data_IF_455224497905
#
_entry.id   IF_455224497905
#
_cell.length_a   1.000
_cell.length_b   1.000
_cell.length_c   1.000
_cell.angle_alpha   90.00
_cell.angle_beta   90.00
_cell.angle_gamma   90.00
#
_symmetry.space_group_name_H-M   'P 1'
#
loop_
_entity.id
_entity.type
_entity.pdbx_description
1 polymer ?
#
# COMPACT_ATOMS: atom_id res chain seq x y z
N UNK A 1 -15.02 -25.77 -49.20
CA UNK A 1 -15.21 -26.68 -48.06
C UNK A 1 -14.29 -26.26 -47.41
N UNK A 2 -13.34 -25.13 -46.85
CA UNK A 2 -12.61 -24.87 -46.30
C UNK A 2 -13.17 -23.18 -45.37
N UNK A 3 -14.03 -22.91 -46.55
CA UNK A 3 -14.81 -21.55 -45.76
C UNK A 3 -16.13 -22.03 -45.15
N UNK A 4 -16.70 -23.06 -45.41
CA UNK A 4 -17.96 -23.90 -44.49
C UNK A 4 -17.41 -24.39 -43.32
N UNK A 5 -16.21 -24.51 -43.36
CA UNK A 5 -15.46 -25.31 -42.28
C UNK A 5 -15.48 -24.31 -41.23
N UNK A 6 -14.61 -23.13 -41.59
CA UNK A 6 -14.48 -22.12 -40.73
C UNK A 6 -15.85 -21.13 -40.33
N UNK A 7 -16.56 -20.92 -40.81
CA UNK A 7 -17.55 -20.53 -40.55
C UNK A 7 -18.76 -21.23 -39.67
N UNK A 8 -18.81 -22.48 -39.66
CA UNK A 8 -19.08 -23.35 -38.67
C UNK A 8 -18.28 -23.33 -37.14
N UNK A 9 -17.28 -23.42 -37.37
CA UNK A 9 -16.50 -23.80 -35.98
C UNK A 9 -16.28 -21.98 -35.36
N UNK A 10 -16.62 -20.75 -36.34
CA UNK A 10 -17.06 -19.50 -35.74
C UNK A 10 -17.70 -19.37 -35.36
N UNK A 11 -19.22 -20.18 -35.68
CA UNK A 11 -20.41 -20.08 -35.22
C UNK A 11 -20.44 -20.79 -33.81
N UNK A 12 -20.01 -22.44 -33.66
CA UNK A 12 -19.85 -23.02 -32.68
C UNK A 12 -19.58 -22.07 -31.41
N UNK A 13 -17.93 -21.33 -31.81
CA UNK A 13 -17.71 -20.95 -30.83
C UNK A 13 -18.45 -19.81 -30.68
N UNK A 14 -18.97 -18.78 -31.28
CA UNK A 14 -19.98 -17.81 -30.68
C UNK A 14 -21.41 -18.31 -29.80
N UNK A 15 -21.94 -19.54 -30.41
CA UNK A 15 -22.58 -20.01 -29.76
C UNK A 15 -22.04 -20.61 -28.20
N UNK A 16 -20.99 -21.35 -28.12
CA UNK A 16 -20.22 -21.73 -27.03
C UNK A 16 -19.93 -20.02 -26.01
N UNK A 17 -19.73 -18.88 -26.56
CA UNK A 17 -19.34 -17.60 -25.82
C UNK A 17 -21.00 -17.62 -25.50
N UNK A 18 -21.95 -17.22 -26.20
CA UNK A 18 -23.19 -16.98 -25.71
C UNK A 18 -23.58 -17.73 -24.81
N UNK A 19 -23.95 -19.41 -25.36
CA UNK A 19 -24.43 -20.08 -23.99
C UNK A 19 -23.56 -20.64 -22.51
N UNK A 20 -22.84 -19.47 -22.61
CA UNK A 20 -21.81 -19.76 -21.46
C UNK A 20 -22.91 -18.84 -20.44
N UNK A 21 -23.46 -19.50 -19.32
CA UNK A 21 -24.73 -18.82 -18.29
C UNK A 21 -23.67 -17.95 -17.45
N UNK A 22 -24.12 -16.79 -17.37
CA UNK A 22 -23.66 -15.90 -16.71
C UNK A 22 -23.31 -16.46 -14.71
N UNK A 23 -22.08 -17.04 -14.78
CA UNK A 23 -22.14 -17.99 -13.36
C UNK A 23 -21.99 -16.86 -12.21
N UNK A 24 -23.20 -17.17 -10.49
CA UNK A 24 -23.78 -16.22 -10.07
C UNK A 24 -22.44 -16.13 -9.23
N UNK A 25 -21.87 -14.37 -8.62
CA UNK A 25 -20.87 -14.30 -7.47
C UNK A 25 -20.68 -15.17 -6.68
N UNK A 26 -19.61 -16.21 -6.29
CA UNK A 26 -19.13 -16.33 -5.18
C UNK A 26 -19.32 -15.99 -4.02
N UNK A 27 -20.20 -16.52 -3.31
CA UNK A 27 -20.50 -15.81 -2.19
C UNK A 27 -21.56 -14.38 -2.66
N UNK A 28 -21.73 -14.16 -3.26
CA UNK A 28 -22.75 -12.80 -3.56
C UNK A 28 -21.74 -11.68 -3.88
N UNK A 29 -20.42 -12.01 -3.83
CA UNK A 29 -19.13 -11.34 -3.82
C UNK A 29 -18.03 -11.45 -4.92
N UNK A 30 -17.72 -12.37 -5.04
CA UNK A 30 -16.53 -12.78 -6.03
C UNK A 30 -16.73 -13.37 -7.16
N UNK A 31 -17.07 -12.12 -8.14
CA UNK A 31 -17.00 -11.69 -9.48
C UNK A 31 -16.65 -12.87 -10.21
N UNK A 32 -17.51 -13.83 -11.03
CA UNK A 32 -16.76 -14.85 -11.86
C UNK A 32 -16.42 -14.56 -13.22
N UNK A 33 -15.67 -15.72 -14.43
CA UNK A 33 -15.73 -15.14 -15.43
C UNK A 33 -17.12 -15.44 -16.61
N UNK A 34 -17.48 -14.23 -17.22
CA UNK A 34 -18.76 -14.66 -17.85
C UNK A 34 -18.43 -15.12 -19.06
N UNK A 35 -19.52 -14.69 -20.36
CA UNK A 35 -19.20 -14.71 -21.77
C UNK A 35 -17.91 -14.75 -22.44
N UNK A 36 -18.04 -13.15 -21.91
CA UNK A 36 -17.17 -12.63 -22.49
C UNK A 36 -15.52 -11.91 -21.68
N UNK A 37 -15.48 -12.94 -21.01
CA UNK A 37 -14.45 -12.94 -20.26
C UNK A 37 -12.56 -13.05 -20.68
N UNK A 38 -13.14 -13.53 -21.55
CA UNK A 38 -11.70 -13.93 -22.82
C UNK A 38 -11.19 -12.95 -23.74
N UNK A 39 -12.10 -12.23 -24.24
CA UNK A 39 -12.20 -11.19 -24.71
C UNK A 39 -11.51 -9.80 -23.70
N UNK A 40 -12.61 -9.22 -22.94
CA UNK A 40 -12.42 -8.64 -21.77
C UNK A 40 -10.75 -8.72 -21.02
N UNK A 41 -10.63 -10.06 -20.85
CA UNK A 41 -8.92 -9.96 -20.96
C UNK A 41 -8.01 -10.01 -21.84
N UNK A 42 -8.07 -10.44 -23.07
CA UNK A 42 -7.26 -10.00 -24.39
C UNK A 42 -6.98 -8.93 -24.27
N UNK A 43 -8.27 -7.68 -24.35
CA UNK A 43 -8.33 -6.28 -24.25
C UNK A 43 -7.58 -5.81 -23.75
N UNK A 44 -7.66 -5.95 -22.34
CA UNK A 44 -7.29 -5.57 -20.90
C UNK A 44 -5.41 -5.80 -20.65
N UNK A 45 -5.13 -7.07 -21.81
CA UNK A 45 -3.39 -6.97 -21.75
C UNK A 45 -2.83 -6.51 -22.86
N UNK A 46 -3.55 -6.55 -24.13
CA UNK A 46 -3.49 -5.42 -24.88
C UNK A 46 -3.01 -3.50 -24.19
N UNK A 47 -4.03 -3.50 -23.65
CA UNK A 47 -3.96 -2.19 -22.85
C UNK A 47 -2.38 -1.89 -21.62
N UNK A 48 -2.59 -2.83 -20.77
CA UNK A 48 -1.51 -2.69 -20.00
C UNK A 48 -0.06 -3.00 -20.69
N UNK A 49 0.50 -3.93 -22.04
CA UNK A 49 1.02 -3.73 -23.00
C UNK A 49 1.62 -2.98 -23.06
N UNK A 50 0.54 -1.44 -23.57
CA UNK A 50 0.42 -0.54 -24.38
C UNK A 50 0.98 0.70 -23.32
N UNK A 51 0.46 0.53 -22.22
CA UNK A 51 0.93 1.00 -21.25
C UNK A 51 2.58 0.83 -20.86
N UNK A 52 2.93 -0.15 -20.62
CA UNK A 52 4.11 -0.71 -20.43
C UNK A 52 5.11 -0.15 -21.31
N UNK A 53 4.88 -0.15 -22.91
CA UNK A 53 5.60 0.37 -23.79
C UNK A 53 6.04 2.14 -23.57
N UNK A 54 4.33 2.37 -23.43
CA UNK A 54 4.96 3.95 -23.12
C UNK A 54 5.67 4.23 -21.93
N UNK A 55 5.52 3.85 -21.18
CA UNK A 55 6.47 4.07 -20.01
C UNK A 55 7.92 4.15 -20.84
N UNK A 56 8.27 2.65 -20.67
CA UNK A 56 9.58 2.50 -21.68
C UNK A 56 10.28 3.67 -22.75
N UNK A 57 8.95 3.87 -23.62
CA UNK A 57 9.57 5.05 -24.05
C UNK A 57 9.54 5.99 -23.19
N UNK A 58 9.34 6.53 -22.51
CA UNK A 58 9.31 7.86 -21.82
C UNK A 58 10.30 7.86 -21.03
N UNK A 59 11.04 6.88 -20.14
CA UNK A 59 11.95 6.75 -19.88
C UNK A 59 13.15 6.82 -20.65
N UNK A 60 13.55 6.04 -21.76
CA UNK A 60 14.44 6.19 -22.38
C UNK A 60 14.70 7.35 -23.79
N UNK A 61 13.33 7.89 -24.69
CA UNK A 61 13.72 9.15 -25.48
C UNK A 61 13.67 10.71 -24.81
N UNK A 62 12.86 10.18 -23.72
CA UNK A 62 12.86 11.80 -23.14
C UNK A 62 13.63 11.96 -21.74
N UNK A 63 14.30 11.11 -21.26
CA UNK A 63 15.26 11.32 -20.22
C UNK A 63 14.39 11.29 -19.21
N UNK A 64 13.15 11.17 -19.03
CA UNK A 64 11.74 11.60 -17.91
C UNK A 64 12.08 10.43 -17.05
N UNK A 65 13.56 10.39 -15.55
CA UNK A 65 12.82 9.79 -15.10
C UNK A 65 11.77 9.66 -14.07
N UNK A 66 10.93 9.39 -13.37
CA UNK A 66 10.55 9.72 -12.44
C UNK A 66 11.24 10.35 -11.59
N UNK A 67 10.38 11.50 -11.54
CA UNK A 67 11.32 12.43 -10.04
C UNK A 67 10.70 11.86 -9.01
N UNK A 68 11.61 11.30 -8.20
CA UNK A 68 11.08 10.48 -7.14
C UNK A 68 10.70 11.67 -6.07
N UNK A 69 11.88 12.68 -6.02
CA UNK A 69 11.70 13.68 -4.89
C UNK A 69 10.38 14.39 -4.73
N UNK A 70 9.86 14.26 -5.90
CA UNK A 70 8.43 14.99 -5.99
C UNK A 70 7.30 14.11 -5.25
N UNK A 71 7.48 12.62 -5.42
CA UNK A 71 6.37 11.81 -4.80
C UNK A 71 6.72 11.58 -3.82
N UNK A 72 8.14 11.40 -2.65
CA UNK A 72 8.62 11.34 -1.64
C UNK A 72 8.13 12.49 -0.52
N UNK A 73 8.18 13.66 -1.21
CA UNK A 73 7.27 14.52 -0.22
C UNK A 73 5.89 14.59 0.25
N UNK A 74 5.28 15.43 0.98
CA UNK A 74 4.10 15.47 1.15
C UNK A 74 3.32 16.06 -0.07
N UNK A 75 2.06 15.65 -0.58
CA UNK A 75 1.50 15.31 -1.46
C UNK A 75 0.26 16.45 -0.98
N UNK A 76 -0.12 17.40 -2.00
CA UNK A 76 -1.00 18.33 -1.84
C UNK A 76 -2.43 17.51 -1.91
N UNK A 77 -3.37 17.62 -0.63
CA UNK A 77 -4.54 16.87 -0.77
C UNK A 77 -5.51 17.32 -1.87
N UNK A 78 -6.27 16.29 -2.19
CA UNK A 78 -7.52 16.69 -3.46
C UNK A 78 -8.62 17.39 -2.11
N UNK A 79 -9.01 17.80 -2.72
CA UNK A 79 -10.94 18.68 -2.33
C UNK A 79 -11.52 17.79 -1.36
N UNK A 80 -11.56 16.44 -1.50
CA UNK A 80 -12.64 15.13 -0.87
C UNK A 80 -12.55 15.32 0.07
N UNK A 81 -13.19 15.08 0.96
CA UNK A 81 -13.52 15.64 2.33
C UNK A 81 -12.84 13.89 3.08
N UNK A 82 -12.74 12.69 2.19
CA UNK A 82 -11.46 11.68 2.75
C UNK A 82 -9.94 11.51 1.88
N UNK A 83 -9.71 12.88 1.10
CA UNK A 83 -8.52 13.40 0.94
C UNK A 83 -7.36 12.93 1.76
N UNK A 84 -6.28 12.18 1.35
CA UNK A 84 -5.01 11.82 2.14
C UNK A 84 -3.94 11.71 1.50
N UNK A 85 -3.07 11.34 1.99
CA UNK A 85 -1.59 10.78 2.04
C UNK A 85 -0.92 10.14 3.46
N UNK A 86 -0.45 8.44 3.26
CA UNK A 86 -0.30 8.33 4.15
C UNK A 86 1.43 7.44 3.96
N UNK A 87 2.22 7.70 4.98
CA UNK A 87 3.26 6.73 5.05
C UNK A 87 3.22 6.29 6.03
N UNK A 88 3.96 4.63 6.16
CA UNK A 88 3.78 3.38 7.18
C UNK A 88 5.10 2.86 7.20
N UNK A 89 5.44 2.10 7.81
CA UNK A 89 6.86 1.91 8.45
C UNK A 89 6.43 0.12 9.22
N UNK A 90 7.32 -0.89 8.94
CA UNK A 90 7.05 -1.61 9.91
C UNK A 90 8.54 -2.36 9.72
N UNK A 91 9.34 -2.69 11.21
CA UNK A 91 10.20 -3.45 11.00
C UNK A 91 9.59 -4.71 12.07
N UNK A 92 10.96 -5.50 11.96
CA UNK A 92 11.07 -6.66 13.06
C UNK A 92 12.14 -7.57 12.71
N UNK A 93 12.51 -8.31 13.83
CA UNK A 93 13.85 -8.60 13.98
C UNK A 93 13.31 -10.01 15.05
N UNK A 94 14.57 -11.35 14.81
CA UNK A 94 14.58 -12.22 15.58
C UNK A 94 15.00 -12.13 17.41
N UNK A 95 14.94 -10.96 17.74
CA UNK A 95 15.12 -10.77 19.09
C UNK A 95 14.03 -10.46 19.82
N UNK A 96 12.88 -10.51 18.46
CA UNK A 96 11.69 -10.07 19.26
C UNK A 96 10.78 -8.74 19.53
N UNK A 97 12.03 -7.62 18.50
CA UNK A 97 11.47 -6.43 18.57
C UNK A 97 10.43 -6.55 17.18
N UNK A 98 9.45 -5.48 17.31
CA UNK A 98 8.77 -5.27 16.06
C UNK A 98 8.51 -3.61 16.01
N UNK A 99 8.22 -2.81 14.99
CA UNK A 99 7.79 -1.41 15.17
C UNK A 99 6.82 -1.86 14.11
N UNK A 100 5.30 -1.30 13.92
CA UNK A 100 4.70 -0.41 13.07
C UNK A 100 4.40 0.52 13.40
N UNK A 101 4.22 1.78 12.63
CA UNK A 101 4.54 3.06 12.53
C UNK A 101 3.47 3.79 11.50
N UNK A 102 2.85 4.95 11.63
CA UNK A 102 2.01 5.18 10.31
C UNK A 102 1.60 6.85 10.71
N UNK A 103 1.63 7.82 9.85
CA UNK A 103 1.38 8.90 10.02
C UNK A 103 0.66 8.91 8.31
N UNK A 104 -0.81 9.58 8.20
CA UNK A 104 -1.84 9.52 7.45
C UNK A 104 -2.20 11.41 7.55
N UNK A 105 -1.77 11.76 6.64
CA UNK A 105 -2.20 13.07 7.10
C UNK A 105 -3.83 12.71 6.10
N UNK A 106 -4.53 14.30 6.90
CA UNK A 106 -6.23 14.50 6.50
C UNK A 106 -6.30 16.10 6.06
N UNK A 107 -7.54 16.44 5.82
CA UNK A 107 -7.55 17.45 5.37
C UNK A 107 -7.75 18.19 7.13
N UNK A 108 -7.65 20.07 6.76
CA UNK A 108 -7.98 20.87 8.28
C UNK A 108 -6.82 20.53 9.39
N UNK A 109 -5.71 20.06 8.71
CA UNK A 109 -4.20 19.99 9.65
C UNK A 109 -4.25 19.20 10.82
N UNK A 110 -5.07 17.87 10.34
CA UNK A 110 -5.26 16.54 10.67
C UNK A 110 -4.26 15.29 10.19
N UNK A 111 -4.03 14.49 11.01
CA UNK A 111 -3.66 13.18 10.61
C UNK A 111 -4.20 12.08 11.16
N UNK A 112 -4.13 10.87 10.92
CA UNK A 112 -4.12 9.98 11.65
C UNK A 112 -2.51 8.99 12.26
N UNK A 113 -2.10 8.96 12.98
CA UNK A 113 -0.95 8.44 13.63
C UNK A 113 -1.15 7.31 14.58
N UNK A 114 -0.11 6.46 14.44
CA UNK A 114 0.24 5.60 15.40
C UNK A 114 1.58 5.38 16.01
N UNK A 115 1.51 4.44 16.91
CA UNK A 115 3.21 4.19 16.91
C UNK A 115 2.62 2.89 18.09
N UNK A 116 3.38 1.53 17.56
CA UNK A 116 3.41 0.31 17.83
C UNK A 116 5.09 -0.60 18.52
N UNK A 117 4.91 -0.81 19.51
CA UNK A 117 6.92 -0.55 19.67
C UNK A 117 6.59 -1.94 20.87
N UNK A 118 6.99 -3.17 19.93
CA UNK A 118 7.63 -4.38 20.92
C UNK A 118 8.84 -4.25 21.16
N UNK A 119 9.13 -4.10 22.73
CA UNK A 119 10.32 -4.52 23.13
C UNK A 119 10.53 -5.86 23.94
N UNK A 120 11.46 -6.63 23.50
CA UNK A 120 11.89 -7.99 24.07
C UNK A 120 12.03 -7.70 26.10
N UNK A 121 11.10 -8.50 26.54
CA UNK A 121 11.11 -8.19 28.16
C UNK A 121 10.37 -7.20 28.80
N UNK A 122 9.65 -6.47 28.18
CA UNK A 122 9.14 -5.25 28.60
C UNK A 122 7.72 -5.84 27.55
N UNK A 123 7.27 -6.18 25.94
CA UNK A 123 5.93 -6.55 26.02
C UNK A 123 5.67 -5.56 25.03
N UNK A 124 4.46 -5.31 24.60
CA UNK A 124 3.87 -4.39 23.59
C UNK A 124 3.74 -3.18 23.96
N UNK A 125 4.81 -1.92 23.64
CA UNK A 125 4.14 -0.21 23.85
C UNK A 125 3.14 0.07 22.98
N UNK A 126 2.17 0.79 23.30
CA UNK A 126 1.13 1.37 22.38
C UNK A 126 1.44 2.83 22.58
N UNK A 127 1.19 3.50 21.39
CA UNK A 127 1.39 5.36 21.70
C UNK A 127 -0.24 5.53 22.09
N UNK A 128 0.09 6.65 23.04
CA UNK A 128 -1.35 7.10 23.89
C UNK A 128 -2.44 7.30 23.18
N UNK A 129 -2.23 8.01 21.97
CA UNK A 129 -3.64 7.95 21.50
C UNK A 129 -4.69 6.86 21.02
N UNK A 130 -4.11 5.80 20.94
CA UNK A 130 -4.66 4.28 20.29
C UNK A 130 -5.80 4.09 21.73
N UNK A 131 -7.20 3.91 20.86
CA UNK A 131 -7.54 3.57 19.66
C UNK A 131 -7.69 5.18 18.82
N UNK A 132 -8.16 6.39 19.54
CA UNK A 132 -8.31 7.39 18.43
C UNK A 132 -7.26 8.22 17.91
N UNK A 133 -6.59 7.87 16.98
CA UNK A 133 -5.35 8.18 16.05
C UNK A 133 -5.53 9.75 15.05
N UNK A 134 -6.52 10.31 15.05
CA UNK A 134 -6.84 11.76 14.50
C UNK A 134 -6.34 13.04 15.69
N UNK A 135 -5.41 13.30 15.33
CA UNK A 135 -4.68 13.89 15.87
C UNK A 135 -4.32 15.50 15.06
N UNK A 136 -3.61 16.61 15.79
CA UNK A 136 -3.35 17.28 14.67
C UNK A 136 -1.65 17.14 14.35
N UNK A 137 -1.72 18.11 12.89
CA UNK A 137 -0.15 17.31 12.31
C UNK A 137 0.44 19.27 12.28
N UNK A 138 1.96 19.09 12.35
CA UNK A 138 2.22 20.31 11.97
C UNK A 138 2.78 20.81 11.27
N UNK A 139 1.88 21.59 10.44
CA UNK A 139 1.65 22.41 9.34
C UNK A 139 3.20 22.90 8.97
N UNK A 140 3.47 23.63 10.13
CA UNK A 140 5.41 23.77 9.43
C UNK A 140 6.44 22.96 9.10
N UNK A 141 6.22 22.08 10.04
CA UNK A 141 6.95 20.75 9.65
C UNK A 141 6.69 19.91 8.40
N UNK A 142 5.22 19.68 7.99
CA UNK A 142 4.72 19.41 7.15
C UNK A 142 5.18 19.79 5.77
N UNK A 143 5.46 21.34 5.61
CA UNK A 143 5.71 22.12 4.72
C UNK A 143 7.54 21.97 4.27
N UNK A 144 8.31 21.54 5.19
CA UNK A 144 9.66 21.26 5.38
C UNK A 144 9.74 19.72 4.64
N UNK A 145 8.57 19.27 4.55
CA UNK A 145 8.92 17.66 4.19
C UNK A 145 8.91 16.91 5.62
N UNK A 146 8.45 17.10 6.20
CA UNK A 146 8.37 16.36 7.67
C UNK A 146 6.78 16.02 8.22
N UNK A 147 6.77 14.53 8.39
CA UNK A 147 5.39 14.02 8.93
C UNK A 147 5.29 14.04 10.69
N UNK A 148 4.74 14.70 11.03
CA UNK A 148 4.53 14.98 12.94
C UNK A 148 3.47 15.24 13.66
N UNK A 149 2.95 14.35 14.02
CA UNK A 149 1.98 14.16 14.81
C UNK A 149 1.79 13.37 16.33
N UNK A 150 1.24 13.63 17.12
CA UNK A 150 1.32 12.59 18.08
C UNK A 150 2.40 11.65 18.52
N UNK A 151 3.87 12.10 18.91
CA UNK A 151 4.94 11.91 18.94
C UNK A 151 5.86 11.39 18.02
N UNK A 152 5.06 11.08 16.92
CA UNK A 152 5.44 10.41 15.45
C UNK A 152 6.14 11.12 14.87
N UNK A 153 7.41 11.15 14.32
CA UNK A 153 8.19 11.94 12.96
C UNK A 153 8.71 11.44 12.12
N UNK A 154 8.33 11.72 11.27
CA UNK A 154 9.32 11.27 9.96
C UNK A 154 9.94 11.71 9.09
N UNK A 155 11.12 12.08 8.69
CA UNK A 155 11.27 12.80 7.28
C UNK A 155 12.42 11.96 6.47
N UNK A 156 12.57 12.41 5.35
CA UNK A 156 12.81 12.02 4.62
C UNK A 156 14.31 12.69 4.36
N UNK A 157 15.12 11.42 4.19
CA UNK A 157 16.43 12.21 3.67
C UNK A 157 17.45 11.64 2.24
N UNK A 158 16.63 10.53 2.43
CA UNK A 158 17.21 10.65 0.30
C UNK A 158 15.94 9.84 -0.54
N UNK A 159 15.22 10.45 -1.15
CA UNK A 159 13.90 9.74 -2.14
C UNK A 159 14.66 8.18 -2.22
N UNK A 160 13.66 7.42 -2.30
CA UNK A 160 13.83 6.00 -2.35
C UNK A 160 14.46 5.55 -1.62
N UNK A 161 15.23 5.50 -0.58
CA UNK A 161 16.90 5.24 -0.12
C UNK A 161 16.56 5.31 1.85
N UNK A 162 16.72 6.53 1.82
CA UNK A 162 16.97 6.77 3.27
C UNK A 162 15.38 7.80 4.09
N UNK A 163 15.25 7.40 5.27
CA UNK A 163 14.15 7.89 6.28
C UNK A 163 14.97 7.88 7.91
N UNK A 164 14.81 9.26 8.46
CA UNK A 164 14.35 9.31 9.63
C UNK A 164 13.34 8.85 10.22
N UNK A 165 13.03 7.88 11.40
CA UNK A 165 11.70 7.55 11.78
C UNK A 165 12.37 7.73 13.63
N UNK A 166 11.29 8.41 14.07
CA UNK A 166 11.46 8.94 15.22
C UNK A 166 9.84 8.57 15.78
N UNK A 167 9.72 8.26 17.35
CA UNK A 167 8.75 8.44 17.54
C UNK A 167 9.39 9.09 19.17
N UNK A 168 8.88 10.24 20.40
CA UNK A 168 8.63 10.66 21.59
C UNK A 168 7.52 11.11 21.53
N UNK A 169 7.23 10.50 23.11
CA UNK A 169 5.72 10.60 24.37
C UNK A 169 5.78 9.00 24.85
N UNK A 170 4.65 9.42 25.29
CA UNK A 170 3.91 8.26 26.27
C UNK A 170 3.56 6.98 25.58
N UNK A 171 3.98 5.82 26.07
CA UNK A 171 3.17 4.67 25.63
C UNK A 171 2.76 3.94 26.59
N UNK A 172 1.43 3.34 26.64
CA UNK A 172 1.09 2.32 27.80
C UNK A 172 1.11 0.98 26.97
N UNK A 173 1.62 0.17 28.17
CA UNK A 173 1.41 -1.50 28.00
C UNK A 173 0.06 -2.15 26.93
N UNK A 174 0.28 -3.46 26.08
CA UNK A 174 -0.90 -3.80 25.73
C UNK A 174 -0.99 -4.17 26.69
N UNK A 175 -2.55 -4.51 27.00
CA UNK A 175 -3.50 -5.37 27.87
C UNK A 175 -3.53 -4.81 29.56
N UNK A 176 -2.41 -3.91 29.97
CA UNK A 176 -2.77 -3.03 31.04
C UNK A 176 -2.15 -1.73 30.72
N UNK A 177 -3.33 -0.49 30.70
CA UNK A 177 -3.36 1.04 29.98
C UNK A 177 -3.10 1.92 31.47
N UNK A 178 -2.64 0.90 32.89
CA UNK A 178 -2.28 1.51 33.85
C UNK A 178 -0.27 1.98 34.12
N UNK A 179 0.05 0.92 33.14
CA UNK A 179 1.08 1.02 32.94
C UNK A 179 1.72 1.82 31.93
N UNK A 180 2.07 3.29 32.17
CA UNK A 180 2.93 3.81 30.80
C UNK A 180 4.44 4.32 31.47
N UNK A 181 5.23 4.57 30.09
CA UNK A 181 5.98 4.91 29.76
C UNK A 181 6.63 5.74 28.84
N UNK A 182 7.66 6.98 29.28
CA UNK A 182 8.26 7.41 28.25
C UNK A 182 8.98 7.00 27.49
N UNK A 183 8.78 7.20 26.25
CA UNK A 183 9.35 6.54 25.23
C UNK A 183 10.21 7.39 24.11
N UNK A 184 11.63 7.25 23.82
CA UNK A 184 12.34 7.93 22.76
C UNK A 184 12.86 7.29 22.05
N UNK A 185 12.02 6.87 21.18
CA UNK A 185 12.83 6.01 19.53
C UNK A 185 13.40 7.04 18.56
N UNK A 186 14.51 6.70 18.23
CA UNK A 186 15.36 6.86 16.78
C UNK A 186 16.00 6.29 15.99
N UNK A 187 15.49 6.14 14.70
CA UNK A 187 16.01 5.23 13.59
C UNK A 187 16.02 5.60 12.21
N UNK A 188 16.34 4.68 11.50
CA UNK A 188 16.82 5.50 9.88
C UNK A 188 16.58 4.18 9.39
N UNK A 189 15.43 4.44 8.11
CA UNK A 189 15.08 3.10 7.36
C UNK A 189 15.76 3.06 6.49
N UNK A 190 16.45 2.25 5.94
CA UNK A 190 17.30 2.24 4.77
C UNK A 190 16.85 1.51 3.52
N UNK A 191 16.85 1.60 1.98
CA UNK A 191 17.05 0.42 1.23
C UNK A 191 17.98 1.09 0.17
N UNK A 192 18.61 -0.51 -0.51
CA UNK A 192 19.28 -0.59 -1.93
C UNK A 192 18.43 -1.52 -2.72
N UNK A 193 17.54 -1.83 -2.49
CA UNK A 193 16.69 -2.60 -2.87
C UNK A 193 15.66 -1.54 -3.91
N UNK A 194 15.22 -2.51 -5.33
CA UNK A 194 13.99 -1.36 -5.87
C UNK A 194 12.60 -1.34 -4.69
N UNK A 195 11.89 -0.51 -5.38
CA UNK A 195 10.17 -0.33 -4.93
C UNK A 195 9.79 -1.48 -5.85
N UNK A 196 8.82 -1.45 -5.31
CA UNK A 196 7.43 -1.94 -6.05
C UNK A 196 6.46 -1.23 -6.09
N UNK A 197 6.07 -0.06 -7.60
CA UNK A 197 5.11 0.66 -7.73
C UNK A 197 3.43 -0.72 -8.63
N UNK A 198 2.75 -0.08 -7.61
CA UNK A 198 1.31 -1.04 -7.95
C UNK A 198 0.63 -0.52 -9.36
N UNK A 199 1.23 0.67 -9.81
CA UNK A 199 0.63 1.36 -11.28
C UNK A 199 1.35 0.43 -12.39
N UNK A 200 2.67 0.35 -12.17
CA UNK A 200 3.60 -0.43 -13.20
C UNK A 200 3.96 -1.87 -12.99
N UNK A 201 3.96 -2.63 -11.64
CA UNK A 201 4.77 -3.59 -11.64
C UNK A 201 4.29 -5.02 -10.80
N UNK A 202 2.81 -4.70 -11.02
CA UNK A 202 1.86 -5.88 -10.96
C UNK A 202 1.46 -6.08 -12.15
N UNK A 203 1.85 -7.91 -11.72
CA UNK A 203 1.80 -8.84 -13.23
C UNK A 203 0.51 -8.66 -14.12
N UNK A 204 0.75 -8.54 -15.36
CA UNK A 204 -0.21 -7.93 -16.03
C UNK A 204 -1.10 -9.09 -16.23
N UNK A 205 -1.11 -10.13 -16.35
CA UNK A 205 -1.99 -11.37 -16.53
C UNK A 205 -2.70 -11.89 -15.29
N UNK A 206 -2.27 -11.07 -14.35
CA UNK A 206 -2.95 -11.08 -12.50
C UNK A 206 -4.61 -9.76 -12.71
N UNK A 207 -3.58 -8.73 -13.13
CA UNK A 207 -4.92 -7.37 -12.97
C UNK A 207 -5.54 -7.69 -13.82
N UNK A 208 -5.34 -8.31 -15.35
CA UNK A 208 -6.40 -8.48 -16.59
C UNK A 208 -7.34 -10.00 -16.07
N UNK A 209 -6.92 -10.85 -15.56
CA UNK A 209 -7.89 -11.65 -14.92
C UNK A 209 -8.92 -11.19 -14.10
N UNK A 210 -8.30 -10.11 -13.26
CA UNK A 210 -9.17 -9.62 -12.18
C UNK A 210 -10.29 -8.85 -12.21
N UNK A 211 -9.77 -7.49 -13.71
CA UNK A 211 -10.49 -6.84 -14.19
C UNK A 211 -11.76 -7.50 -14.90
N UNK A 212 -11.28 -8.70 -15.69
CA UNK A 212 -12.05 -9.48 -16.46
C UNK A 212 -12.93 -9.95 -16.14
N UNK A 213 -13.27 -10.46 -14.84
CA UNK A 213 -14.04 -10.97 -13.97
C UNK A 213 -15.66 -10.35 -13.82
N UNK A 214 -14.97 -9.07 -13.79
CA UNK A 214 -15.67 -7.93 -13.37
C UNK A 214 -17.03 -7.29 -14.32
N UNK A 215 -18.55 -7.10 -14.26
CA UNK A 215 -19.24 -6.50 -15.00
C UNK A 215 -19.05 -4.91 -15.88
N UNK A 216 -18.30 -5.14 -16.83
CA UNK A 216 -18.08 -3.64 -17.58
C UNK A 216 -19.03 -2.68 -17.72
N UNK A 217 -18.65 -1.61 -17.35
CA UNK A 217 -19.72 -0.29 -17.91
C UNK A 217 -18.70 0.61 -17.63
N UNK A 218 -19.47 1.64 -17.99
CA UNK A 218 -19.31 3.27 -17.82
C UNK A 218 -18.76 3.38 -16.50
N UNK A 219 -19.74 2.64 -15.53
CA UNK A 219 -19.77 3.29 -14.61
C UNK A 219 -18.63 2.61 -13.36
N UNK A 220 -18.67 1.58 -14.33
CA UNK A 220 -17.19 0.68 -13.42
C UNK A 220 -16.06 1.12 -13.83
N UNK A 221 -16.00 1.22 -15.01
CA UNK A 221 -14.47 2.17 -15.15
C UNK A 221 -14.40 3.87 -14.76
N UNK A 222 -15.52 4.68 -14.75
CA UNK A 222 -15.34 5.78 -14.12
C UNK A 222 -15.25 4.98 -12.23
N UNK A 223 -15.54 4.66 -11.72
CA UNK A 223 -15.25 3.97 -10.21
C UNK A 223 -13.96 3.22 -10.19
N UNK A 224 -13.33 2.48 -11.44
CA UNK A 224 -11.53 2.74 -11.20
C UNK A 224 -10.95 3.60 -11.35
N UNK A 225 -11.12 4.61 -12.10
CA UNK A 225 -10.83 6.09 -12.07
C UNK A 225 -10.93 6.49 -10.69
N UNK A 226 -12.16 6.46 -9.91
CA UNK A 226 -11.87 6.97 -8.74
C UNK A 226 -11.13 6.92 -7.50
N UNK A 227 -11.32 5.16 -7.75
CA UNK A 227 -10.46 4.07 -6.71
C UNK A 227 -9.13 4.08 -6.96
N UNK A 228 -8.23 5.04 -7.95
CA UNK A 228 -6.95 5.26 -8.59
C UNK A 228 -6.42 5.97 -7.47
N UNK A 229 -5.17 5.35 -6.86
CA UNK A 229 -4.45 5.94 -5.91
C UNK A 229 -2.64 6.14 -6.64
N UNK A 230 -1.68 6.57 -5.85
CA UNK A 230 -0.36 6.21 -6.18
C UNK A 230 0.05 5.14 -4.90
N UNK A 231 0.30 4.13 -4.74
CA UNK A 231 0.66 3.30 -4.09
C UNK A 231 2.25 2.72 -4.73
N UNK A 232 3.77 2.44 -3.83
CA UNK A 232 4.72 1.99 -3.78
C UNK A 232 4.97 1.66 -2.48
N UNK A 233 5.58 0.17 -2.37
CA UNK A 233 5.84 -0.66 -1.45
C UNK A 233 7.61 -0.62 -1.62
N UNK A 234 8.03 -0.63 -0.21
CA UNK A 234 9.73 -0.95 -0.72
C UNK A 234 10.37 -1.84 0.69
N UNK A 235 11.07 -2.59 0.12
CA UNK A 235 11.49 -3.60 1.83
C UNK A 235 13.19 -2.85 1.65
N UNK A 236 13.58 -2.82 3.23
CA UNK A 236 14.72 -2.33 3.44
C UNK A 236 15.46 -2.95 5.02
N UNK A 237 15.89 -2.09 5.62
CA UNK A 237 16.49 -2.12 7.34
C UNK A 237 15.86 -1.15 7.83
N UNK A 238 16.18 -1.21 9.17
CA UNK A 238 16.13 -0.39 10.49
C UNK A 238 17.39 -0.55 10.66
N UNK A 239 17.56 0.69 11.45
CA UNK A 239 18.60 0.69 12.59
C UNK A 239 18.28 2.16 13.56
N UNK A 240 18.21 1.47 14.45
CA UNK A 240 17.51 2.90 15.87
C UNK A 240 18.07 2.01 17.17
N UNK A 241 17.69 3.22 17.84
CA UNK A 241 17.48 2.94 19.24
C UNK A 241 16.62 3.22 20.17
N UNK A 242 16.01 3.03 21.25
CA UNK A 242 14.77 2.87 22.36
C UNK A 242 15.29 3.22 23.41
N UNK A 243 14.73 4.43 23.95
CA UNK A 243 14.83 4.61 25.48
C UNK A 243 13.53 4.49 26.30
N UNK A 244 13.79 3.63 27.16
CA UNK A 244 12.39 3.77 27.93
C UNK A 244 12.48 4.45 29.20
N UNK A 245 11.67 5.02 29.94
CA UNK A 245 12.01 5.86 31.41
C UNK A 245 12.94 6.62 31.31
N UNK A 246 14.37 6.89 30.45
CA UNK A 246 15.42 7.44 30.53
C UNK A 246 16.47 6.35 31.20
N UNK A 247 16.02 5.24 31.18
CA UNK A 247 16.85 3.85 31.75
C UNK A 247 17.63 3.75 30.51
N UNK A 248 18.09 2.32 30.24
CA UNK A 248 19.39 2.25 28.97
C UNK A 248 18.67 2.15 28.01
N UNK A 249 19.35 2.90 27.45
CA UNK A 249 19.22 2.57 25.52
C UNK A 249 19.18 1.41 24.65
N UNK A 250 18.17 0.78 24.12
CA UNK A 250 18.50 -0.11 23.39
C UNK A 250 18.82 -0.29 21.95
N UNK A 251 19.96 -0.69 21.49
CA UNK A 251 20.16 -0.80 20.44
C UNK A 251 19.10 -1.80 19.50
N UNK A 252 18.81 -1.30 18.05
CA UNK A 252 18.03 -1.91 17.34
C UNK A 252 18.26 -2.21 15.86
N UNK A 253 18.51 -3.28 15.14
CA UNK A 253 18.19 -3.83 13.78
C UNK A 253 17.97 -4.54 13.31
N UNK A 254 17.03 -4.18 12.47
CA UNK A 254 15.82 -5.59 11.94
C UNK A 254 15.41 -4.60 10.22
N UNK A 255 15.01 -5.88 9.89
CA UNK A 255 14.55 -6.05 8.64
C UNK A 255 13.32 -4.84 8.84
N UNK A 256 12.90 -4.15 7.63
CA UNK A 256 11.76 -3.32 7.53
C UNK A 256 11.22 -3.14 6.10
N UNK A 257 10.06 -2.80 6.04
CA UNK A 257 8.88 -2.32 5.04
C UNK A 257 8.91 -0.84 5.33
N UNK A 258 8.89 -0.36 3.89
CA UNK A 258 8.06 1.23 3.84
C UNK A 258 6.85 0.80 3.14
N UNK A 259 5.81 1.65 3.26
CA UNK A 259 4.51 1.92 1.67
C UNK A 259 4.77 3.47 2.18
N UNK A 260 3.84 3.87 0.91
CA UNK A 260 3.90 5.50 0.69
C UNK A 260 2.71 5.47 0.11
N UNK A 261 1.81 5.90 0.09
CA UNK A 261 0.07 5.79 -1.06
C UNK A 261 -0.06 7.34 -0.49
N UNK A 262 -1.10 7.79 -1.80
CA UNK A 262 -1.61 9.14 -1.93
C UNK A 262 -2.89 9.45 -2.81
N UNK A 263 -3.80 9.90 -2.71
CA UNK A 263 -4.78 9.94 -3.82
C UNK A 263 -5.93 10.90 -3.60
N UNK A 264 -7.04 11.01 -4.37
CA UNK A 264 -8.12 11.63 -4.86
C UNK A 264 -9.10 11.30 -3.03
N UNK A 265 -9.00 10.23 -2.64
CA UNK A 265 -9.62 9.79 -1.57
C UNK A 265 -9.41 8.38 -1.07
N UNK A 266 -9.11 8.32 0.47
CA UNK A 266 -9.24 6.92 0.98
C UNK A 266 -10.43 6.41 1.73
N UNK A 267 -11.23 5.48 1.07
CA UNK A 267 -12.21 4.77 1.86
C UNK A 267 -12.28 3.72 1.96
N UNK A 268 -11.82 2.79 3.59
CA UNK A 268 -11.97 1.42 3.59
C UNK A 268 -13.06 0.84 3.50
N UNK A 269 -14.14 1.60 3.02
CA UNK A 269 -15.42 0.67 3.38
C UNK A 269 -15.55 -0.02 1.73
N UNK A 270 -14.74 0.32 1.05
CA UNK A 270 -14.39 -0.02 -0.32
C UNK A 270 -13.91 -1.54 -0.29
N UNK A 271 -13.16 -2.10 0.89
CA UNK A 271 -12.71 -2.96 1.19
C UNK A 271 -13.58 -4.27 1.92
N UNK A 272 -13.96 -4.93 1.09
CA UNK A 272 -14.87 -5.99 1.72
C UNK A 272 -14.06 -7.06 2.56
N UNK A 273 -12.45 -7.92 2.44
CA UNK A 273 -11.48 -8.41 3.05
C UNK A 273 -10.06 -8.23 2.15
N UNK A 274 -9.20 -8.11 2.99
CA UNK A 274 -7.41 -8.72 2.83
C UNK A 274 -6.85 -9.05 3.44
N UNK A 275 -5.53 -9.57 3.07
CA UNK A 275 -4.67 -10.25 3.64
C UNK A 275 -3.29 -9.65 3.49
N UNK A 276 -2.69 -9.16 4.88
CA UNK A 276 -0.96 -8.33 4.21
C UNK A 276 -0.46 -9.36 4.96
N UNK A 277 0.56 -9.73 4.40
CA UNK A 277 1.76 -10.01 5.17
C UNK A 277 3.26 -9.54 4.23
N UNK A 278 3.93 -9.38 5.51
CA UNK A 278 5.38 -8.83 5.26
C UNK A 278 6.23 -10.10 6.23
N UNK A 279 7.12 -10.77 5.48
CA UNK A 279 7.74 -11.90 5.90
C UNK A 279 9.34 -11.42 5.92
N UNK A 280 10.01 -11.57 7.32
CA UNK A 280 11.96 -11.23 7.02
C UNK A 280 11.82 -12.45 7.62
N UNK A 281 12.97 -13.44 6.13
CA UNK A 281 13.57 -14.89 6.56
C UNK A 281 14.98 -14.84 6.85
N UNK A 282 15.17 -15.66 7.79
CA UNK A 282 16.58 -16.01 8.09
C UNK A 282 17.68 -15.91 7.37
N UNK A 283 17.75 -16.72 6.29
CA UNK A 283 18.92 -16.19 4.88
C UNK A 283 18.66 -14.47 4.63
N UNK A 284 18.21 -13.78 5.31
CA UNK A 284 18.06 -12.41 4.93
C UNK A 284 17.04 -12.06 3.57
N UNK A 285 15.93 -13.58 2.81
CA UNK A 285 15.16 -12.85 1.80
C UNK A 285 14.04 -12.06 2.87
N UNK A 286 13.42 -11.32 1.99
CA UNK A 286 11.90 -10.64 2.18
C UNK A 286 10.96 -11.07 1.64
N UNK A 287 9.48 -11.07 1.84
CA UNK A 287 8.69 -11.43 1.21
C UNK A 287 7.01 -10.24 1.57
N UNK A 288 6.72 -9.78 0.74
CA UNK A 288 5.45 -9.21 0.75
C UNK A 288 4.37 -9.94 0.26
N UNK A 289 3.54 -10.72 0.67
CA UNK A 289 2.32 -11.24 0.34
C UNK A 289 0.76 -11.01 0.38
N UNK A 290 0.04 -10.07 -0.79
CA UNK A 290 -1.00 -9.26 -0.21
C UNK A 290 -2.02 -10.00 -0.96
N UNK A 291 -3.50 -10.15 -0.26
CA UNK A 291 -4.69 -10.23 -1.12
C UNK A 291 -6.08 -9.41 -1.07
N UNK A 292 -6.38 -8.64 -1.59
CA UNK A 292 -7.50 -7.63 -1.58
C UNK A 292 -9.02 -8.08 -2.44
N UNK A 293 -9.59 -7.97 -1.54
CA UNK A 293 -11.09 -7.85 -2.01
C UNK A 293 -11.74 -6.27 -2.11
N UNK A 294 -11.69 -5.64 -3.37
CA UNK A 294 -12.52 -4.28 -3.16
C UNK A 294 -13.40 -4.57 -4.28
N UNK A 295 -14.80 -5.15 -4.00
CA UNK A 295 -15.30 -5.37 -5.22
C UNK A 295 -15.99 -4.84 -5.90
N UNK A 296 -15.63 -2.93 -5.74
CA UNK A 296 -16.34 -2.41 -6.56
C UNK A 296 -15.11 -2.07 -7.82
N UNK A 297 -13.86 -2.49 -7.53
CA UNK A 297 -12.96 -2.74 -8.41
C UNK A 297 -12.46 -4.05 -8.78
N UNK A 298 -12.13 -4.61 -7.89
CA UNK A 298 -11.75 -5.82 -8.59
C UNK A 298 -11.76 -6.77 -7.10
N UNK A 299 -13.25 -7.78 -7.17
CA UNK A 299 -13.55 -8.39 -6.14
C UNK A 299 -12.54 -10.02 -5.78
N UNK A 300 -11.34 -9.52 -6.56
CA UNK A 300 -10.78 -11.43 -6.30
C UNK A 300 -8.78 -10.72 -6.34
#
# INVERSE_FOLDING_TARGET
MLGTIILAVLVAILIILVSKRKEEPVLGIYKQGGTFYIFKYVIFRVILFARKLEKMRLETQLGKKTNFDSIEKPQPLSEHAKAFEAVFFVAANRTGFYLATGCETRKNGKANALCYLMVPGKGLLCSEALPNTELDIDQEKLAQGEYQAGGVNFKMVTPMSRWKIAYKGKMFLHGDKSQVFDVDFNGTWSSHLPHFDYEHDLHPATLARAIAREDWSRDYFDTLKEAHQTHYEQLGQLQGKVTINDEETINVTSHAFRDHSFGKKRDWTLMHRYGFHILFFKDGSKVVVAVISQPCTSSR
#
